data_IF_975896213834
#
_entry.id   IF_975896213834
#
_cell.length_a   1.000
_cell.length_b   1.000
_cell.length_c   1.000
_cell.angle_alpha   90.00
_cell.angle_beta   90.00
_cell.angle_gamma   90.00
#
_symmetry.space_group_name_H-M   'P 1'
#
loop_
_entity.id
_entity.type
_entity.pdbx_description
1 polymer ?
#
# COMPACT_ATOMS: atom_id res chain seq x y z
N UNK A 1 17.06 9.25 34.18
CA UNK A 1 17.49 8.01 32.92
C UNK A 1 16.73 8.78 31.93
N UNK A 2 15.68 9.07 31.80
CA UNK A 2 14.68 9.28 31.40
C UNK A 2 15.11 9.85 29.74
N UNK A 3 15.34 11.12 30.01
CA UNK A 3 15.65 12.05 29.48
C UNK A 3 16.45 12.16 28.25
N UNK A 4 17.52 10.98 28.20
CA UNK A 4 18.14 10.19 27.34
C UNK A 4 17.58 9.24 26.91
N UNK A 5 16.77 8.61 26.87
CA UNK A 5 16.07 7.55 26.07
C UNK A 5 14.96 8.21 25.10
N UNK A 6 14.22 9.49 25.34
CA UNK A 6 13.20 9.83 24.67
C UNK A 6 14.14 10.73 23.77
N UNK A 7 15.80 11.22 24.08
CA UNK A 7 16.79 11.92 22.98
C UNK A 7 17.05 11.22 21.91
N UNK A 8 17.41 9.90 22.13
CA UNK A 8 18.16 8.36 21.65
C UNK A 8 16.93 8.13 20.69
N UNK A 9 15.17 8.07 21.02
CA UNK A 9 14.29 7.42 20.37
C UNK A 9 13.57 8.77 19.55
N UNK A 10 14.30 10.45 19.17
CA UNK A 10 13.78 11.08 18.38
C UNK A 10 14.73 10.85 17.53
N UNK A 11 16.13 10.88 17.75
CA UNK A 11 17.19 10.67 17.29
C UNK A 11 16.93 9.28 15.92
N UNK A 12 16.39 8.43 16.68
CA UNK A 12 16.03 7.24 15.59
C UNK A 12 15.40 7.53 14.78
N UNK A 13 14.22 7.86 15.25
CA UNK A 13 12.86 8.40 14.76
C UNK A 13 13.44 9.17 13.17
N UNK A 14 14.01 10.35 13.77
CA UNK A 14 14.85 10.90 12.39
C UNK A 14 15.37 10.68 11.89
N UNK A 15 16.25 9.66 12.01
CA UNK A 15 17.10 8.65 11.42
C UNK A 15 16.18 7.67 10.27
N UNK A 16 15.08 7.32 10.55
CA UNK A 16 14.20 6.01 10.37
C UNK A 16 13.78 7.11 9.41
N UNK A 17 13.20 8.46 9.32
CA UNK A 17 12.63 9.55 8.35
C UNK A 17 13.34 9.27 7.19
N UNK A 18 14.36 9.46 7.56
CA UNK A 18 15.58 9.50 6.09
C UNK A 18 15.29 8.54 5.02
N UNK A 19 15.46 7.02 6.16
CA UNK A 19 15.78 5.68 5.06
C UNK A 19 14.26 5.31 4.47
N UNK A 20 13.23 5.63 5.08
CA UNK A 20 11.86 5.65 4.96
C UNK A 20 11.06 6.01 3.56
N UNK A 21 11.64 7.01 2.78
CA UNK A 21 11.25 7.35 1.47
C UNK A 21 11.23 6.55 0.30
N UNK A 22 11.67 5.25 0.75
CA UNK A 22 11.31 4.31 -0.49
C UNK A 22 10.53 3.09 -0.63
N UNK A 23 9.47 3.22 0.66
CA UNK A 23 8.43 2.56 1.07
C UNK A 23 7.14 3.06 0.86
N UNK A 24 6.97 4.06 -0.34
CA UNK A 24 5.88 4.66 -0.84
C UNK A 24 5.21 3.58 -1.34
N UNK A 25 4.12 2.53 -1.66
CA UNK A 25 3.52 2.43 -2.55
C UNK A 25 3.42 3.23 -3.62
N UNK A 26 3.13 2.90 -4.83
CA UNK A 26 2.86 3.66 -5.84
C UNK A 26 1.70 4.43 -6.63
N UNK A 27 0.69 3.65 -5.65
CA UNK A 27 -0.73 4.31 -5.40
C UNK A 27 -1.12 4.51 -4.24
N UNK A 28 -2.71 4.99 -4.12
CA UNK A 28 -3.38 5.02 -2.91
C UNK A 28 -3.06 3.70 -1.80
N UNK A 29 -3.77 2.89 -2.57
CA UNK A 29 -3.56 1.49 -2.17
C UNK A 29 -2.51 0.89 -1.47
N UNK A 30 -1.54 0.73 -2.41
CA UNK A 30 0.26 0.11 -2.11
C UNK A 30 0.68 1.26 -1.14
N UNK A 31 0.37 2.22 -0.96
CA UNK A 31 0.71 3.50 0.15
C UNK A 31 -0.49 2.80 1.71
N UNK A 32 -1.71 3.14 1.46
CA UNK A 32 -2.35 2.39 2.25
C UNK A 32 -2.09 1.30 3.23
N UNK A 33 -1.56 -0.11 2.39
CA UNK A 33 -1.26 -1.36 2.85
C UNK A 33 -0.02 -0.99 3.34
N UNK A 34 0.88 -0.73 2.49
CA UNK A 34 2.74 -0.60 2.89
C UNK A 34 2.83 -0.13 3.71
N UNK A 35 1.59 1.66 4.40
CA UNK A 35 1.34 2.60 5.17
C UNK A 35 1.23 1.26 6.54
N UNK A 36 0.07 0.55 6.54
CA UNK A 36 -0.70 -0.08 7.55
C UNK A 36 0.50 -1.41 7.62
N UNK A 37 0.79 -1.82 7.37
CA UNK A 37 1.59 -2.70 7.81
C UNK A 37 3.11 -2.49 8.46
N UNK A 38 3.76 -1.37 7.48
CA UNK A 38 4.81 -0.79 8.85
C UNK A 38 4.18 -0.17 9.83
N UNK A 39 3.16 0.35 9.82
CA UNK A 39 2.76 1.08 11.22
C UNK A 39 2.28 0.15 11.87
N UNK A 40 1.71 -1.36 11.71
CA UNK A 40 1.47 -2.22 12.62
C UNK A 40 2.93 -3.06 13.31
N UNK A 41 3.34 -3.23 12.33
CA UNK A 41 5.01 -3.78 12.91
C UNK A 41 5.32 -2.47 14.28
N UNK A 42 5.94 -1.42 13.43
CA UNK A 42 6.71 -0.76 14.24
C UNK A 42 5.57 -0.21 15.83
N UNK A 43 4.35 0.23 15.84
CA UNK A 43 3.41 0.02 16.67
C UNK A 43 3.34 -1.13 17.50
N UNK A 44 3.38 -2.45 17.06
CA UNK A 44 3.15 -3.31 17.86
C UNK A 44 4.42 -3.68 19.01
N UNK A 45 5.62 -3.12 18.57
CA UNK A 45 6.98 -3.51 19.20
C UNK A 45 6.97 -2.41 20.08
N UNK A 46 6.62 -1.34 20.12
CA UNK A 46 6.43 -0.17 20.18
C UNK A 46 5.19 -0.10 21.60
N UNK A 47 4.26 -0.95 21.49
CA UNK A 47 3.38 -1.62 22.58
C UNK A 47 3.38 -2.19 23.22
N UNK A 48 4.02 -3.33 22.58
CA UNK A 48 4.64 -4.05 23.43
C UNK A 48 5.63 -4.55 24.62
N UNK A 49 6.53 -2.87 24.27
CA UNK A 49 7.30 -2.49 25.99
C UNK A 49 6.23 -1.92 27.05
N UNK A 50 5.06 -1.34 26.22
CA UNK A 50 4.00 -1.07 27.40
C UNK A 50 2.95 -2.30 28.02
N UNK A 51 2.93 -3.35 27.62
CA UNK A 51 2.18 -4.41 27.56
C UNK A 51 1.28 -4.55 26.61
N UNK A 52 0.83 -3.55 26.01
CA UNK A 52 -0.58 -3.42 24.78
C UNK A 52 -0.02 -3.32 23.83
N UNK A 53 0.74 -4.34 23.10
CA UNK A 53 1.08 -4.81 21.58
C UNK A 53 -0.18 -4.78 20.50
N UNK A 54 -0.59 -5.35 20.78
CA UNK A 54 -2.25 -5.80 19.71
C UNK A 54 -2.79 -3.77 19.86
N UNK A 55 -2.95 -3.40 20.87
CA UNK A 55 -3.44 -1.89 20.72
C UNK A 55 -2.46 -0.89 19.76
N UNK A 56 -0.83 -1.29 20.39
CA UNK A 56 -0.16 -0.44 19.47
C UNK A 56 -0.21 -0.66 18.07
N UNK A 57 0.19 -1.85 17.82
CA UNK A 57 0.26 -2.42 16.31
C UNK A 57 -1.68 -1.91 15.71
N UNK A 58 -2.45 -2.34 16.25
CA UNK A 58 -4.01 -1.65 15.66
C UNK A 58 -3.78 -0.17 15.45
N UNK A 59 -3.33 0.67 16.12
CA UNK A 59 -2.94 2.14 16.11
C UNK A 59 -1.85 2.60 15.00
N UNK A 60 -1.01 1.90 15.36
CA UNK A 60 -0.18 1.97 14.37
C UNK A 60 -0.14 1.75 12.91
N UNK A 61 -1.12 0.59 12.40
CA UNK A 61 -1.77 0.09 11.31
C UNK A 61 -2.55 1.17 10.65
N UNK A 62 -3.51 1.45 11.62
CA UNK A 62 -4.68 2.59 11.03
C UNK A 62 -3.71 4.48 10.59
N UNK A 63 -3.19 4.35 11.68
CA UNK A 63 -2.61 5.64 11.59
C UNK A 63 -1.19 5.39 10.20
N UNK A 64 -0.45 4.78 10.13
CA UNK A 64 0.19 4.46 9.11
C UNK A 64 -0.41 4.23 7.29
N UNK A 65 -1.73 3.91 7.61
CA UNK A 65 -2.30 3.32 6.32
C UNK A 65 -3.03 4.57 5.89
N UNK A 66 -3.65 5.38 7.00
CA UNK A 66 -4.37 6.66 6.59
C UNK A 66 -3.10 7.40 5.66
N UNK A 67 -1.76 8.01 6.88
CA UNK A 67 -1.11 8.56 6.10
C UNK A 67 -0.34 8.12 4.75
N UNK A 68 0.06 6.53 4.62
CA UNK A 68 0.36 5.96 3.29
C UNK A 68 -0.67 6.23 2.15
N UNK A 69 -1.98 6.10 2.42
CA UNK A 69 -2.76 6.89 1.44
C UNK A 69 -3.30 7.89 0.85
N UNK A 70 -3.26 8.53 1.99
CA UNK A 70 -2.75 10.44 1.25
C UNK A 70 -1.56 10.25 0.67
N UNK A 71 -0.65 9.98 0.93
CA UNK A 71 0.84 10.26 0.11
C UNK A 71 0.66 9.54 -1.45
N UNK A 72 -0.17 8.62 -1.31
CA UNK A 72 -0.49 7.91 -2.52
C UNK A 72 -1.29 8.30 -3.18
N UNK A 73 -2.35 8.78 -2.78
CA UNK A 73 -3.27 9.30 -3.81
C UNK A 73 -2.70 11.05 -4.18
N UNK A 74 -1.78 11.26 -3.63
CA UNK A 74 -1.11 12.20 -4.60
C UNK A 74 0.73 11.83 -5.63
N UNK A 75 0.05 10.66 -5.57
CA UNK A 75 1.01 9.49 -6.78
C UNK A 75 0.31 9.21 -7.58
N UNK A 76 -1.01 8.84 -7.30
CA UNK A 76 -1.85 8.28 -8.11
C UNK A 76 -2.24 9.90 -9.09
N UNK A 77 -2.57 10.67 -8.67
CA UNK A 77 -3.04 12.13 -9.38
C UNK A 77 -1.34 12.33 -10.94
N UNK A 78 -0.13 12.39 -10.28
CA UNK A 78 0.92 12.44 -10.55
C UNK A 78 0.81 11.39 -11.81
N UNK A 79 0.63 10.11 -11.53
CA UNK A 79 0.66 8.96 -12.60
C UNK A 79 -0.31 9.31 -13.92
N UNK A 80 -1.49 9.84 -13.01
CA UNK A 80 -2.46 10.34 -14.52
C UNK A 80 -2.32 11.50 -15.14
N UNK A 81 -1.35 12.14 -14.24
CA UNK A 81 -0.89 13.40 -15.25
C UNK A 81 0.08 13.27 -16.47
N UNK A 82 1.16 12.04 -16.07
CA UNK A 82 2.20 11.45 -16.74
C UNK A 82 1.76 10.69 -18.05
N UNK A 83 0.45 9.38 -17.44
CA UNK A 83 0.52 9.10 -18.19
C UNK A 83 -1.23 8.49 -18.34
N UNK A 84 -2.14 9.35 -18.56
CA UNK A 84 -3.55 9.00 -18.67
C UNK A 84 -4.51 7.80 -19.14
N UNK A 85 -3.55 7.25 -19.80
CA UNK A 85 -4.21 5.64 -20.30
C UNK A 85 -3.60 4.82 -18.88
N UNK A 86 -3.26 4.98 -17.88
CA UNK A 86 -2.79 4.16 -16.59
C UNK A 86 -4.17 4.20 -16.03
N UNK A 87 -4.63 3.00 -15.68
CA UNK A 87 -6.06 2.76 -14.84
C UNK A 87 -5.04 2.12 -13.23
N UNK A 88 -5.42 2.46 -12.44
CA UNK A 88 -4.62 2.11 -11.03
C UNK A 88 -5.16 0.97 -10.55
N UNK A 89 -4.31 -0.44 -9.65
CA UNK A 89 -5.21 -1.22 -9.38
C UNK A 89 -6.26 -1.11 -8.70
N UNK A 90 -6.58 0.28 -7.69
CA UNK A 90 -7.86 0.47 -7.36
C UNK A 90 -9.01 0.17 -8.43
N UNK A 91 -8.91 0.40 -9.65
CA UNK A 91 -9.47 0.69 -9.96
C UNK A 91 -10.33 -1.25 -10.92
N UNK A 92 -9.16 -1.91 -10.75
CA UNK A 92 -9.28 -2.63 -11.39
C UNK A 92 -9.88 -3.72 -10.58
N UNK A 93 -9.66 -3.33 -8.66
CA UNK A 93 -10.63 -3.51 -7.15
C UNK A 93 -12.03 -3.47 -7.47
N UNK A 94 -12.23 -2.23 -7.52
CA UNK A 94 -13.75 -2.05 -8.23
C UNK A 94 -14.53 -2.60 -9.40
N UNK A 95 -13.78 -3.18 -10.31
CA UNK A 95 -14.75 -3.66 -11.32
C UNK A 95 -15.04 -4.98 -10.75
N UNK A 96 -13.42 -5.81 -10.26
CA UNK A 96 -14.07 -7.33 -9.84
C UNK A 96 -14.88 -7.04 -8.56
N UNK A 97 -14.98 -6.26 -7.49
CA UNK A 97 -15.88 -6.21 -6.03
C UNK A 97 -17.73 -5.95 -6.94
N UNK A 98 -17.37 -5.20 -8.17
CA UNK A 98 -18.99 -4.68 -8.83
C UNK A 98 -19.37 -5.69 -9.43
N UNK A 99 -18.39 -7.68 -9.66
CA UNK A 99 -19.32 -8.27 -10.05
C UNK A 99 -18.59 -8.35 -11.61
N UNK A 100 -17.99 -7.26 -12.53
CA UNK A 100 -17.65 -7.81 -14.49
C UNK A 100 -16.78 -8.74 -13.89
N UNK A 101 -16.83 -9.21 -15.31
CA UNK A 101 -16.24 -10.45 -15.82
C UNK A 101 -14.81 -10.23 -15.64
N UNK A 102 -14.40 -11.23 -15.53
CA UNK A 102 -12.95 -10.89 -15.88
C UNK A 102 -12.25 -10.61 -17.01
N UNK A 103 -13.12 -11.22 -18.22
CA UNK A 103 -12.38 -10.99 -19.56
C UNK A 103 -12.75 -9.37 -19.81
N UNK A 104 -13.96 -8.77 -19.04
CA UNK A 104 -14.00 -7.18 -19.25
C UNK A 104 -12.55 -6.58 -18.54
N UNK A 105 -12.28 -7.07 -17.49
CA UNK A 105 -11.09 -6.41 -16.05
C UNK A 105 -9.67 -6.08 -17.53
N UNK A 106 -9.60 -7.73 -17.84
CA UNK A 106 -8.61 -7.95 -19.10
C UNK A 106 -8.49 -7.11 -19.87
N UNK A 107 -9.58 -7.32 -20.96
CA UNK A 107 -9.30 -6.01 -21.70
C UNK A 107 -9.54 -4.70 -21.66
N UNK A 108 -9.82 -4.29 -20.45
CA UNK A 108 -9.38 -2.62 -20.14
C UNK A 108 -8.29 -2.59 -19.59
N UNK A 109 -7.33 -3.59 -19.00
CA UNK A 109 -6.17 -3.51 -19.08
C UNK A 109 -5.61 -3.43 -20.04
N UNK A 110 -5.35 -4.27 -20.93
CA UNK A 110 -4.70 -4.03 -22.34
C UNK A 110 -5.32 -3.22 -23.19
N UNK A 111 -6.90 -2.17 -23.08
CA UNK A 111 -6.48 -0.78 -23.95
C UNK A 111 -6.32 -0.09 -23.31
N UNK A 112 -5.62 -0.29 -21.75
CA UNK A 112 -4.88 0.87 -21.08
C UNK A 112 -3.84 0.81 -21.26
N UNK A 113 -3.10 -0.19 -21.48
CA UNK A 113 -1.48 -0.59 -21.94
C UNK A 113 -1.17 -0.54 -20.68
N UNK A 114 -1.88 -0.40 -19.54
CA UNK A 114 -0.96 -0.50 -17.96
C UNK A 114 0.08 -1.76 -17.95
N UNK A 115 1.09 -0.79 -17.20
CA UNK A 115 1.91 -1.52 -16.25
C UNK A 115 1.69 -2.18 -15.02
N UNK A 116 2.27 -3.42 -14.02
CA UNK A 116 1.97 -3.35 -12.99
C UNK A 116 3.63 -4.41 -12.33
N UNK A 117 3.33 -3.90 -11.32
CA UNK A 117 4.72 -4.09 -10.32
C UNK A 117 3.39 -4.72 -8.87
N UNK A 118 3.38 -5.98 -9.39
CA UNK A 118 2.94 -6.97 -7.96
C UNK A 118 3.75 -7.07 -7.13
N UNK A 119 3.52 -6.86 -5.79
CA UNK A 119 4.43 -7.75 -4.45
C UNK A 119 3.32 -8.55 -3.74
N UNK A 120 3.66 -9.37 -2.86
CA UNK A 120 2.75 -9.94 -2.02
C UNK A 120 1.70 -9.58 -1.35
N UNK A 121 1.83 -8.27 -1.06
CA UNK A 121 0.90 -7.25 -0.29
C UNK A 121 -0.13 -6.86 -1.25
N UNK A 122 0.22 -6.23 -2.37
CA UNK A 122 -1.03 -6.22 -3.31
C UNK A 122 -1.56 -7.15 -4.31
N UNK A 123 -0.93 -8.10 -4.13
CA UNK A 123 -2.07 -9.39 -4.46
C UNK A 123 -2.80 -10.16 -3.80
N UNK A 124 -2.68 -9.59 -2.25
CA UNK A 124 -3.33 -10.08 -0.92
C UNK A 124 -4.48 -8.90 -0.94
N UNK A 125 -4.36 -8.31 -1.51
CA UNK A 125 -5.34 -6.78 -1.55
C UNK A 125 -6.28 -6.82 -2.49
N UNK A 126 -5.51 -7.44 -3.97
CA UNK A 126 -6.30 -7.79 -5.31
C UNK A 126 -7.24 -8.99 -4.96
N UNK A 127 -6.77 -9.97 -4.19
CA UNK A 127 -7.62 -11.04 -3.54
C UNK A 127 -8.64 -10.76 -2.32
N UNK A 128 -8.25 -9.95 -1.55
CA UNK A 128 -9.16 -9.12 -0.74
C UNK A 128 -10.83 -8.99 -1.28
N UNK A 129 -10.22 -7.84 -2.68
CA UNK A 129 -11.48 -7.74 -3.67
C UNK A 129 -11.91 -7.98 -4.60
N UNK A 130 -11.59 -9.49 -4.41
CA UNK A 130 -12.16 -10.51 -5.70
C UNK A 130 -11.86 -10.54 -6.72
N UNK A 131 -10.65 -9.89 -6.73
CA UNK A 131 -10.04 -9.80 -8.13
C UNK A 131 -9.75 -11.34 -8.40
N UNK A 132 -10.32 -12.56 -9.29
CA UNK A 132 -9.54 -13.56 -9.77
C UNK A 132 -8.19 -13.80 -9.86
N UNK A 133 -7.64 -14.71 -9.60
CA UNK A 133 -6.35 -15.05 -9.74
C UNK A 133 -5.67 -15.00 -10.94
N UNK A 134 -6.84 -15.29 -12.25
CA UNK A 134 -6.77 -14.69 -13.90
C UNK A 134 -6.27 -13.24 -14.12
N UNK A 135 -7.15 -13.00 -13.48
CA UNK A 135 -7.00 -11.36 -13.76
C UNK A 135 -5.49 -11.00 -12.92
N UNK A 136 -5.22 -11.44 -11.62
CA UNK A 136 -3.36 -11.19 -10.88
C UNK A 136 -2.70 -11.66 -11.82
N UNK A 137 -2.66 -12.76 -12.41
CA UNK A 137 -1.96 -13.35 -13.81
C UNK A 137 -1.65 -12.53 -14.53
N UNK A 138 -2.70 -12.12 -14.84
CA UNK A 138 -2.58 -11.21 -16.27
C UNK A 138 -2.06 -9.87 -15.60
N UNK A 139 -1.98 -9.21 -14.54
CA UNK A 139 -1.17 -8.02 -14.55
C UNK A 139 0.25 -8.34 -14.05
N UNK A 140 0.49 -9.53 -13.89
CA UNK A 140 1.45 -10.03 -13.25
C UNK A 140 2.52 -10.11 -14.70
N UNK A 141 2.05 -10.46 -15.51
CA UNK A 141 2.47 -10.96 -16.88
C UNK A 141 2.82 -9.57 -17.61
N UNK A 142 1.92 -8.25 -17.30
CA UNK A 142 2.57 -6.75 -17.85
C UNK A 142 3.37 -6.06 -17.60
N UNK A 143 4.03 -6.35 -16.38
CA UNK A 143 5.29 -6.35 -15.54
C UNK A 143 7.06 -6.81 -15.58
N UNK A 144 6.22 -7.55 -17.17
CA UNK A 144 7.73 -8.47 -17.55
C UNK A 144 8.33 -7.46 -18.76
#
# INVERSE_FOLDING_TARGET
>A
MHKRVNFLVLVLAAALLSAGCETAGQNTTGGAVGGGLLGAAVGGIVGHQSGHGLEGAAIGAATGAVAGGLIGNQMDKKAMAVNPNHIPITKIAEMASQGLPDAVIIDEIQRTKSKYNLNSELITYLKQNKVSDRVIDYMLSTGK
#
